data_IF_733660922103
#
_entry.id   IF_733660922103
#
_cell.length_a   1.000
_cell.length_b   1.000
_cell.length_c   1.000
_cell.angle_alpha   90.00
_cell.angle_beta   90.00
_cell.angle_gamma   90.00
#
_symmetry.space_group_name_H-M   'P 1'
#
loop_
_entity.id
_entity.type
_entity.pdbx_description
1 polymer ?
#
# COMPACT_ATOMS: atom_id res chain seq x y z
N UNK A 1 11.18 -4.88 4.69
CA UNK A 1 10.28 -5.03 5.36
C UNK A 1 9.62 -4.11 6.61
N UNK A 2 10.24 -3.15 7.67
CA UNK A 2 9.61 -2.30 8.59
C UNK A 2 8.97 -1.45 7.79
N UNK A 3 9.35 -0.86 6.69
CA UNK A 3 8.81 0.37 6.07
C UNK A 3 7.45 -0.31 5.15
N UNK A 4 7.35 -1.38 4.91
CA UNK A 4 6.18 -2.24 4.37
C UNK A 4 5.03 -2.56 4.95
N UNK A 5 5.52 -3.14 6.41
CA UNK A 5 4.30 -2.78 7.80
C UNK A 5 3.46 -1.85 7.78
N UNK A 6 4.47 -0.24 7.69
CA UNK A 6 4.23 0.63 7.99
C UNK A 6 3.36 1.31 6.86
N UNK A 7 3.42 0.73 5.24
CA UNK A 7 2.81 1.22 4.05
C UNK A 7 1.54 0.09 4.14
N UNK A 8 1.30 -0.62 4.91
CA UNK A 8 0.65 -1.70 5.14
C UNK A 8 -0.92 -1.59 5.97
N UNK A 9 0.02 -0.52 7.51
CA UNK A 9 -1.08 -0.33 8.04
C UNK A 9 -1.49 1.42 7.45
N UNK A 10 -1.26 2.42 6.36
CA UNK A 10 -1.23 3.32 5.87
C UNK A 10 -2.09 2.99 4.84
N UNK A 11 -2.26 1.95 4.08
CA UNK A 11 -3.49 1.09 3.18
C UNK A 11 -4.46 0.92 4.01
N UNK A 12 -4.40 0.48 5.16
CA UNK A 12 -5.50 -0.77 5.47
C UNK A 12 -6.21 0.56 6.72
N UNK A 13 -5.42 2.05 7.24
CA UNK A 13 -6.43 2.90 7.17
C UNK A 13 -7.33 3.37 6.49
N UNK A 14 -6.72 3.78 5.04
CA UNK A 14 -7.19 4.48 4.05
C UNK A 14 -8.67 3.50 3.20
N UNK A 15 -8.57 2.06 3.26
CA UNK A 15 -10.04 1.47 2.91
C UNK A 15 -10.77 1.50 3.83
N UNK A 16 -10.18 1.96 5.13
CA UNK A 16 -11.37 1.62 6.44
C UNK A 16 -12.08 3.20 6.31
N UNK A 17 -11.38 4.11 6.25
CA UNK A 17 -11.72 5.87 6.96
C UNK A 17 -11.51 6.35 5.18
N UNK A 18 -11.31 5.96 4.19
CA UNK A 18 -11.16 6.43 2.74
C UNK A 18 -10.68 7.72 2.33
N UNK A 19 -9.02 8.20 3.25
CA UNK A 19 -8.34 9.09 2.83
C UNK A 19 -7.17 8.91 3.73
N UNK A 20 -6.15 9.29 3.54
CA UNK A 20 -4.59 9.27 3.84
C UNK A 20 -4.74 9.37 5.62
N UNK A 21 -4.27 8.68 6.72
CA UNK A 21 -4.06 9.12 8.09
C UNK A 21 -3.62 10.41 8.30
N UNK A 22 -2.40 10.64 7.34
CA UNK A 22 -1.59 11.55 7.85
C UNK A 22 -2.20 12.87 6.49
N UNK A 23 -3.67 13.04 6.73
CA UNK A 23 -4.06 14.20 5.97
C UNK A 23 -4.61 15.47 7.15
N UNK A 24 -4.54 16.48 6.29
CA UNK A 24 -5.05 18.01 7.34
C UNK A 24 -6.31 18.23 6.69
N UNK A 25 -6.97 18.30 7.38
CA UNK A 25 -8.18 19.04 7.09
C UNK A 25 -8.74 20.38 6.83
N UNK A 26 -7.82 21.10 7.07
CA UNK A 26 -7.44 22.30 6.74
C UNK A 26 -6.85 22.54 5.85
N UNK A 27 -5.71 21.62 5.22
CA UNK A 27 -5.31 21.22 3.54
C UNK A 27 -6.55 21.74 2.32
N UNK A 28 -7.31 21.81 2.53
CA UNK A 28 -8.23 21.45 1.10
C UNK A 28 -9.82 22.43 1.71
N UNK A 29 -9.89 22.63 2.86
CA UNK A 29 -10.70 23.89 3.59
C UNK A 29 -10.13 25.04 3.84
N UNK A 30 -10.11 25.79 2.72
CA UNK A 30 -9.54 27.24 2.68
C UNK A 30 -9.73 28.50 3.44
N UNK A 31 -10.55 27.91 4.88
CA UNK A 31 -11.32 29.20 5.86
C UNK A 31 -11.19 28.97 6.60
N UNK A 32 -10.02 28.87 7.54
CA UNK A 32 -9.36 29.53 9.06
C UNK A 32 -8.30 29.89 8.83
N UNK A 33 -8.07 30.88 9.39
CA UNK A 33 -6.76 31.91 8.78
C UNK A 33 -5.54 31.27 9.64
N UNK A 34 -5.27 31.52 11.29
CA UNK A 34 -4.81 31.74 12.81
C UNK A 34 -4.29 30.32 12.85
N UNK A 35 -4.10 29.60 12.48
CA UNK A 35 -3.39 28.06 13.15
C UNK A 35 -2.22 27.80 12.03
N UNK A 36 -1.21 27.35 12.24
CA UNK A 36 -0.21 26.90 11.62
C UNK A 36 -0.74 25.04 10.83
N UNK A 37 -0.76 25.13 9.77
CA UNK A 37 -1.10 23.95 9.14
C UNK A 37 0.58 22.74 9.47
N UNK A 38 0.26 21.58 9.58
CA UNK A 38 0.76 20.51 9.70
C UNK A 38 1.08 19.80 8.20
N UNK A 39 1.95 20.00 7.58
CA UNK A 39 2.38 19.16 6.29
C UNK A 39 2.19 17.68 6.86
N UNK A 40 1.55 17.11 5.91
CA UNK A 40 1.81 15.44 6.13
C UNK A 40 3.20 14.98 6.27
N UNK A 41 4.06 15.40 6.32
CA UNK A 41 5.66 15.16 6.39
C UNK A 41 5.85 15.23 8.11
N UNK A 42 5.54 16.38 8.53
CA UNK A 42 5.20 16.83 10.08
C UNK A 42 4.69 15.93 10.87
N UNK A 43 3.02 15.64 10.28
CA UNK A 43 2.10 14.53 10.91
C UNK A 43 2.74 13.50 10.93
N UNK A 44 3.50 12.81 9.50
CA UNK A 44 4.29 11.33 9.61
C UNK A 44 5.13 11.74 10.78
N UNK A 45 6.45 12.77 10.60
CA UNK A 45 7.52 12.50 11.63
C UNK A 45 6.93 12.83 13.60
N UNK A 46 5.39 13.34 13.58
CA UNK A 46 4.98 13.42 14.69
C UNK A 46 3.99 12.11 15.12
N UNK A 47 4.04 11.25 14.36
CA UNK A 47 2.88 10.20 14.66
C UNK A 47 1.27 10.53 15.20
N UNK A 48 1.39 12.01 14.04
CA UNK A 48 -0.28 11.67 14.54
C UNK A 48 -1.18 11.91 13.12
N UNK A 49 -2.39 11.36 13.90
CA UNK A 49 -3.26 10.86 13.13
C UNK A 49 -4.38 10.74 13.79
N UNK A 50 -5.99 10.96 13.24
CA UNK A 50 -6.88 10.26 14.45
C UNK A 50 -7.32 9.49 13.87
N UNK A 51 -7.62 8.46 14.65
CA UNK A 51 -8.59 6.80 14.68
C UNK A 51 -10.31 7.36 14.96
N UNK A 52 -10.66 7.50 13.67
CA UNK A 52 -12.56 7.71 13.45
C UNK A 52 -13.20 6.31 14.57
N UNK A 53 -14.30 6.65 15.36
CA UNK A 53 -14.95 5.69 16.08
C UNK A 53 -15.86 4.48 15.31
N UNK A 54 -15.84 4.82 14.06
CA UNK A 54 -16.90 4.17 13.48
C UNK A 54 -15.52 2.77 12.69
N UNK A 55 -14.33 2.91 12.74
CA UNK A 55 -13.37 1.85 12.72
C UNK A 55 -13.43 0.83 14.17
N UNK A 56 -13.28 -0.67 13.54
CA UNK A 56 -13.61 -1.56 14.50
C UNK A 56 -12.26 -2.20 15.25
N UNK A 57 -12.17 -1.90 16.91
CA UNK A 57 -11.19 -2.04 17.65
C UNK A 57 -10.34 -2.50 17.34
N UNK A 58 -10.25 -3.87 16.64
CA UNK A 58 -9.45 -4.69 15.89
C UNK A 58 -8.58 -4.15 15.27
N UNK A 59 -9.21 -3.38 13.85
CA UNK A 59 -8.32 -3.04 13.34
C UNK A 59 -7.68 -1.40 14.04
N UNK A 60 -8.43 -0.91 14.82
CA UNK A 60 -7.69 0.38 15.49
C UNK A 60 -6.47 -0.24 15.97
N UNK A 61 -6.39 -1.29 17.13
CA UNK A 61 -5.14 -1.91 17.49
C UNK A 61 -4.19 -2.19 16.66
N UNK A 62 -4.73 -2.48 15.15
CA UNK A 62 -3.83 -2.96 14.13
C UNK A 62 -3.00 -2.16 13.75
N UNK A 63 -3.75 -0.72 12.90
CA UNK A 63 -3.66 0.27 12.59
C UNK A 63 -2.27 0.52 13.89
N UNK A 64 -2.93 1.15 14.90
CA UNK A 64 -1.85 1.78 15.84
C UNK A 64 -0.35 0.63 15.84
N UNK A 65 -0.45 -0.46 15.67
CA UNK A 65 0.79 -0.77 16.12
C UNK A 65 1.16 -0.94 14.26
N UNK A 66 0.71 -1.30 13.22
CA UNK A 66 1.48 -0.82 12.27
C UNK A 66 1.93 0.48 11.81
N UNK A 67 1.60 1.17 12.83
CA UNK A 67 2.01 3.07 12.57
C UNK A 67 2.82 3.64 13.84
N UNK A 68 2.84 2.46 13.91
CA UNK A 68 4.22 3.13 15.29
C UNK A 68 5.45 3.06 15.02
N UNK A 69 6.20 4.30 15.64
CA UNK A 69 7.17 5.15 14.75
C UNK A 69 8.48 4.97 15.27
N UNK A 70 8.49 4.04 15.96
CA UNK A 70 9.84 3.35 16.36
C UNK A 70 9.25 1.69 15.32
N UNK A 71 10.57 1.43 14.09
CA UNK A 71 10.35 0.45 13.79
C UNK A 71 10.60 -0.70 14.15
N UNK A 72 11.06 -0.90 15.14
CA UNK A 72 12.00 -2.40 16.50
C UNK A 72 10.31 -2.26 17.30
N UNK A 73 9.53 -1.74 17.41
CA UNK A 73 8.56 -1.75 18.64
C UNK A 73 7.30 -1.93 17.23
N UNK A 74 6.95 -2.01 16.27
CA UNK A 74 6.00 -1.58 15.14
C UNK A 74 5.39 -3.40 15.37
N UNK A 75 4.56 -3.02 14.71
CA UNK A 75 3.66 -4.76 14.61
C UNK A 75 4.22 -5.71 13.54
N UNK A 76 4.44 -6.55 13.35
CA UNK A 76 5.06 -7.58 12.94
C UNK A 76 6.96 -7.53 12.48
N UNK A 77 7.51 -6.33 13.27
CA UNK A 77 8.77 -6.51 13.57
C UNK A 77 9.24 -6.94 14.68
N UNK A 78 9.39 -7.56 15.42
CA UNK A 78 9.03 -7.68 16.47
C UNK A 78 10.68 -7.95 16.94
N UNK A 79 11.65 -7.91 17.75
CA UNK A 79 13.18 -7.32 18.45
C UNK A 79 13.52 -9.36 17.79
N UNK A 80 14.57 -9.11 17.16
CA UNK A 80 15.03 -10.09 16.63
C UNK A 80 14.21 -11.12 15.15
N UNK A 81 13.82 -10.27 14.42
CA UNK A 81 12.94 -10.64 13.34
C UNK A 81 13.93 -10.11 12.08
N UNK A 82 15.34 -9.54 12.46
CA UNK A 82 16.35 -9.84 11.10
C UNK A 82 17.17 -11.25 11.77
N UNK A 83 16.75 -11.89 12.81
CA UNK A 83 17.58 -13.45 13.17
C UNK A 83 17.14 -14.08 11.41
N UNK A 84 18.37 -14.20 11.08
CA UNK A 84 18.04 -14.84 9.84
C UNK A 84 17.60 -16.52 10.20
N UNK A 85 17.54 -17.10 11.40
CA UNK A 85 17.09 -18.27 11.75
C UNK A 85 15.41 -18.55 11.69
N UNK A 86 14.58 -16.96 11.61
CA UNK A 86 13.02 -17.08 11.94
C UNK A 86 12.33 -15.83 10.78
N UNK A 87 13.12 -15.91 9.51
CA UNK A 87 12.70 -14.79 8.58
C UNK A 87 11.05 -14.66 8.47
N UNK A 88 10.43 -15.37 9.36
CA UNK A 88 8.85 -15.18 8.84
C UNK A 88 7.76 -14.86 10.30
N UNK A 89 8.83 -14.65 11.19
CA UNK A 89 8.10 -14.43 13.00
C UNK A 89 7.35 -13.35 13.13
N UNK A 90 8.29 -11.90 11.56
CA UNK A 90 7.56 -11.02 11.39
C UNK A 90 5.99 -11.37 11.42
N UNK A 91 5.94 -11.78 9.65
CA UNK A 91 4.44 -11.91 8.96
C UNK A 91 3.54 -12.75 9.84
N UNK A 92 3.51 -13.93 10.51
CA UNK A 92 3.29 -14.48 11.15
C UNK A 92 2.14 -14.23 12.56
N UNK A 93 3.04 -12.69 13.03
CA UNK A 93 2.78 -12.05 13.90
C UNK A 93 1.22 -11.19 13.16
N UNK A 94 1.97 -10.71 12.04
CA UNK A 94 0.46 -9.80 11.10
C UNK A 94 -0.87 -10.66 10.98
N UNK A 95 -0.79 -12.24 10.53
CA UNK A 95 -1.35 -12.97 9.98
C UNK A 95 -2.13 -13.78 11.43
N UNK A 96 -1.00 -13.72 12.89
CA UNK A 96 -2.09 -14.13 13.87
C UNK A 96 -2.88 -13.24 14.76
N UNK A 97 -3.20 -11.86 13.61
CA UNK A 97 -3.75 -10.48 14.47
C UNK A 97 -5.41 -10.89 14.45
N UNK A 98 -5.51 -10.27 15.61
CA UNK A 98 -7.38 -10.19 16.00
C UNK A 98 -8.26 -10.04 14.62
N UNK A 99 -7.76 -8.53 14.18
CA UNK A 99 -8.30 -8.27 12.41
C UNK A 99 -8.42 -9.06 11.38
N UNK A 100 -7.81 -10.34 11.18
CA UNK A 100 -7.19 -11.19 10.19
C UNK A 100 -8.05 -12.83 11.03
N UNK A 101 -8.67 -12.79 12.11
CA UNK A 101 -9.04 -14.45 12.65
C UNK A 101 -10.47 -15.16 11.67
N UNK A 102 -10.77 -14.36 10.45
CA UNK A 102 -11.62 -14.78 10.48
C UNK A 102 -11.34 -15.05 9.01
N UNK A 103 -10.06 -15.11 8.59
CA UNK A 103 -9.41 -15.26 7.80
C UNK A 103 -8.83 -16.74 7.60
N UNK A 104 -8.88 -17.36 6.57
CA UNK A 104 -7.92 -18.69 6.59
C UNK A 104 -7.12 -18.53 5.41
N UNK A 105 -5.79 -18.40 5.62
CA UNK A 105 -4.77 -18.10 5.23
C UNK A 105 -4.48 -19.21 4.23
N UNK A 106 -4.56 -20.23 4.13
CA UNK A 106 -4.81 -21.67 3.52
C UNK A 106 -5.75 -21.55 2.25
N UNK A 107 -6.80 -21.74 2.31
CA UNK A 107 -7.66 -21.13 1.24
C UNK A 107 -6.93 -19.84 0.42
N UNK A 108 -6.53 -18.58 1.18
CA UNK A 108 -6.79 -17.33 0.43
C UNK A 108 -5.41 -17.70 -0.68
N UNK A 109 -4.36 -18.38 0.32
CA UNK A 109 -3.26 -18.86 -0.79
C UNK A 109 -3.64 -19.64 -1.92
N UNK A 110 -4.54 -20.55 -2.11
CA UNK A 110 -5.64 -21.29 -3.32
C UNK A 110 -6.30 -20.75 -3.75
N UNK A 111 -6.50 -19.77 -3.41
CA UNK A 111 -7.79 -18.44 -4.46
C UNK A 111 -9.33 -19.31 -4.30
N UNK A 112 -9.23 -20.07 -2.72
CA UNK A 112 -10.36 -20.46 -2.29
C UNK A 112 -11.90 -19.56 -1.89
N UNK A 113 -11.09 -18.15 -1.36
CA UNK A 113 -11.50 -16.95 -0.72
C UNK A 113 -12.57 -16.98 -1.75
N UNK A 114 -13.68 -16.52 -2.02
CA UNK A 114 -14.75 -15.48 -2.44
C UNK A 114 -14.71 -14.10 -2.18
N UNK A 115 -14.31 -13.22 -2.88
CA UNK A 115 -13.72 -11.70 -3.20
C UNK A 115 -14.97 -11.10 -2.64
N UNK A 116 -14.96 -10.66 -1.84
CA UNK A 116 -16.46 -9.25 -1.32
C UNK A 116 -16.69 -8.40 -2.35
N UNK A 117 -15.98 -7.72 -3.41
CA UNK A 117 -16.32 -7.56 -4.98
C UNK A 117 -15.68 -7.98 -5.76
N UNK A 118 -17.16 -8.34 -6.43
CA UNK A 118 -16.74 -9.28 -8.30
C UNK A 118 -17.04 -7.76 -8.49
N UNK A 119 -16.13 -7.79 -9.87
CA UNK A 119 -16.06 -6.86 -10.75
C UNK A 119 -16.25 -6.91 -11.96
N UNK A 120 -16.49 -8.48 -12.22
CA UNK A 120 -16.41 -8.84 -13.58
C UNK A 120 -18.06 -9.59 -13.70
N UNK A 121 -18.02 -9.12 -14.78
CA UNK A 121 -19.57 -10.42 -15.43
C UNK A 121 -19.58 -10.83 -16.82
N UNK A 122 -20.13 -11.65 -17.35
CA UNK A 122 -19.83 -11.79 -18.92
C UNK A 122 -20.31 -10.31 -19.58
N UNK A 123 -19.60 -10.01 -20.50
CA UNK A 123 -20.21 -8.51 -21.64
C UNK A 123 -19.64 -7.40 -20.67
N UNK A 124 -19.18 -7.38 -19.46
CA UNK A 124 -18.60 -5.96 -18.77
C UNK A 124 -17.33 -5.03 -19.60
N UNK A 125 -17.46 -4.36 -19.46
CA UNK A 125 -16.16 -3.70 -20.09
C UNK A 125 -15.10 -3.53 -19.49
N UNK A 126 -13.96 -4.50 -19.98
CA UNK A 126 -13.02 -4.46 -19.16
C UNK A 126 -12.26 -3.45 -18.51
N UNK A 127 -12.51 -2.48 -19.75
CA UNK A 127 -11.62 -1.54 -19.97
C UNK A 127 -12.02 -0.09 -18.92
N UNK A 128 -14.01 -0.13 -18.42
CA UNK A 128 -14.56 0.88 -17.62
C UNK A 128 -13.97 0.60 -16.06
N UNK A 129 -13.11 -0.40 -15.90
CA UNK A 129 -12.00 -0.42 -14.59
C UNK A 129 -10.99 1.03 -14.57
N UNK A 130 -10.52 1.37 -15.69
CA UNK A 130 -9.34 2.13 -15.97
C UNK A 130 -9.95 3.19 -16.23
N UNK A 131 -9.24 4.17 -15.78
CA UNK A 131 -9.12 6.23 -15.86
C UNK A 131 -9.55 6.26 -17.43
N UNK A 132 -10.61 7.20 -17.81
CA UNK A 132 -10.79 7.48 -19.36
C UNK A 132 -9.44 7.68 -20.00
N UNK A 133 -8.99 8.46 -19.07
CA UNK A 133 -7.46 9.26 -20.08
C UNK A 133 -6.70 8.01 -20.60
N UNK A 134 -6.44 7.47 -19.82
CA UNK A 134 -5.43 6.08 -20.28
C UNK A 134 -6.04 5.16 -21.11
N UNK A 135 -7.27 4.77 -21.19
CA UNK A 135 -8.27 4.14 -22.40
C UNK A 135 -8.33 4.81 -23.68
N UNK A 136 -8.36 6.35 -23.91
CA UNK A 136 -9.07 7.19 -24.54
C UNK A 136 -7.08 7.83 -25.55
N UNK A 137 -6.16 7.82 -25.20
CA UNK A 137 -4.51 8.01 -25.01
C UNK A 137 -4.46 6.72 -26.49
N UNK A 138 -3.83 7.42 -27.34
CA UNK A 138 -3.09 6.70 -28.37
C UNK A 138 -2.28 5.56 -28.18
N UNK A 139 -2.67 4.23 -28.61
CA UNK A 139 -1.50 3.29 -28.04
C UNK A 139 -0.03 3.18 -28.98
N UNK A 140 0.14 4.42 -29.42
CA UNK A 140 1.57 4.26 -30.02
C UNK A 140 3.01 4.64 -29.38
N UNK A 141 4.10 4.19 -30.01
CA UNK A 141 4.96 4.34 -29.31
C UNK A 141 5.58 5.63 -29.83
N UNK A 142 6.16 6.53 -28.53
CA UNK A 142 6.72 7.67 -28.91
C UNK A 142 8.01 7.62 -29.14
N UNK A 143 8.27 8.04 -29.94
CA UNK A 143 10.06 8.21 -30.46
C UNK A 143 10.64 7.31 -31.75
N UNK A 144 9.90 6.56 -32.34
CA UNK A 144 10.94 5.75 -33.22
C UNK A 144 11.96 7.04 -33.91
N UNK A 145 11.95 7.94 -34.11
CA UNK A 145 12.93 9.28 -34.35
C UNK A 145 13.80 10.31 -33.53
N UNK A 146 13.68 10.05 -31.92
CA UNK A 146 13.84 10.70 -31.20
C UNK A 146 14.71 10.61 -30.26
N UNK A 147 14.88 8.91 -30.20
CA UNK A 147 15.58 8.17 -28.81
C UNK A 147 16.75 7.78 -29.50
N UNK A 148 16.99 7.76 -30.98
CA UNK A 148 18.23 7.23 -31.16
C UNK A 148 19.16 7.25 -30.38
N UNK A 149 19.66 6.30 -29.76
CA UNK A 149 21.00 6.79 -28.92
C UNK A 149 21.65 6.96 -29.41
N UNK A 150 22.29 8.26 -29.40
CA UNK A 150 23.70 8.27 -29.34
C UNK A 150 24.80 8.13 -29.01
N UNK A 151 24.76 7.03 -27.96
CA UNK A 151 25.69 6.25 -27.26
C UNK A 151 25.73 4.62 -27.83
N UNK A 152 26.13 4.05 -28.14
CA UNK A 152 26.18 2.72 -28.67
C UNK A 152 25.75 1.92 -27.54
N UNK A 153 25.11 1.06 -27.96
CA UNK A 153 24.39 0.22 -26.82
C UNK A 153 25.61 -0.76 -25.85
N UNK A 154 25.56 -0.64 -24.67
CA UNK A 154 26.24 -1.31 -24.13
C UNK A 154 26.05 -2.88 -23.47
N UNK A 155 27.10 -3.17 -22.37
CA UNK A 155 26.60 -4.38 -21.83
C UNK A 155 25.80 -4.33 -20.88
N UNK A 156 25.45 -3.49 -20.33
CA UNK A 156 24.37 -3.13 -18.92
C UNK A 156 22.87 -3.76 -19.58
N UNK A 157 22.60 -4.28 -20.71
CA UNK A 157 21.45 -4.81 -20.48
C UNK A 157 21.55 -6.23 -20.64
N UNK A 158 22.85 -6.84 -20.80
CA UNK A 158 23.07 -8.38 -20.70
C UNK A 158 22.22 -9.05 -19.31
N UNK A 159 21.66 -10.29 -20.34
CA UNK A 159 20.52 -10.89 -18.89
C UNK A 159 19.07 -10.28 -18.93
N UNK A 160 18.87 -9.37 -19.87
CA UNK A 160 17.25 -8.64 -19.76
C UNK A 160 16.61 -9.29 -20.23
N UNK A 161 17.11 -10.43 -21.25
CA UNK A 161 16.23 -11.35 -21.57
C UNK A 161 15.84 -12.56 -20.89
N UNK A 162 14.41 -12.92 -20.67
CA UNK A 162 14.11 -13.83 -19.76
C UNK A 162 13.16 -14.31 -21.25
N UNK A 163 13.31 -15.51 -21.49
CA UNK A 163 12.27 -16.44 -21.67
C UNK A 163 11.44 -17.53 -20.88
N UNK A 164 10.11 -16.84 -21.25
CA UNK A 164 8.83 -17.19 -20.25
C UNK A 164 9.45 -18.41 -19.69
N UNK A 165 8.71 -18.38 -17.84
CA UNK A 165 8.67 -19.40 -16.81
C UNK A 165 6.58 -19.82 -17.46
#
# INVERSE_FOLDING_TARGET
YSVDMWQLGVFVFELLVGHSPFYSPQSIAASKVDAPQKTPRELILAGEYLMPEHVPDSAQHFISGMLTQDPLERLGCPPGALCADQPERGWREVQGHPMFSPICWEDAAEGRLRPPVVNVGEGVDVLGNFEARFVDDDATFVGEDEWRAETPCDDSFVGFYFPGV
#
